data_IF_927730006653
#
_entry.id   IF_927730006653
#
_cell.length_a   1.000
_cell.length_b   1.000
_cell.length_c   1.000
_cell.angle_alpha   90.00
_cell.angle_beta   90.00
_cell.angle_gamma   90.00
#
_symmetry.space_group_name_H-M   'P 1'
#
loop_
_entity.id
_entity.type
_entity.pdbx_description
1 polymer ?
#
# COMPACT_ATOMS: atom_id res chain seq x y z
N UNK A 1 -10.77 -7.23 -15.86
CA UNK A 1 -10.11 -5.79 -15.31
C UNK A 1 -8.79 -5.91 -15.22
N UNK A 2 -8.31 -6.69 -14.31
CA UNK A 2 -6.36 -6.30 -14.17
C UNK A 2 -5.76 -6.82 -15.18
N UNK A 3 -6.32 -7.76 -16.26
CA UNK A 3 -5.86 -8.29 -17.39
C UNK A 3 -6.39 -7.90 -18.56
N UNK A 4 -6.98 -7.02 -18.67
CA UNK A 4 -7.62 -6.20 -19.77
C UNK A 4 -6.27 -5.39 -19.99
N UNK A 5 -6.36 -4.95 -21.84
CA UNK A 5 -5.44 -4.03 -22.68
C UNK A 5 -6.40 -2.74 -22.97
N UNK A 6 -5.55 -1.85 -23.11
CA UNK A 6 -6.54 -0.32 -23.38
C UNK A 6 -7.09 -0.92 -24.97
N UNK A 7 -7.18 -1.92 -25.88
CA UNK A 7 -8.31 -1.99 -26.58
C UNK A 7 -9.61 -2.68 -26.23
N UNK A 8 -9.78 -3.05 -24.83
CA UNK A 8 -10.96 -3.43 -24.09
C UNK A 8 -11.30 -2.16 -23.54
N UNK A 9 -10.78 -1.45 -22.64
CA UNK A 9 -10.89 -0.11 -22.30
C UNK A 9 -9.36 0.85 -21.88
N UNK A 10 -10.08 1.94 -22.63
CA UNK A 10 -9.14 3.34 -23.15
C UNK A 10 -8.58 3.64 -21.67
N UNK A 11 -7.66 4.19 -21.53
CA UNK A 11 -6.93 5.23 -20.20
C UNK A 11 -6.81 4.21 -18.71
N UNK A 12 -6.97 2.75 -19.01
CA UNK A 12 -6.17 1.84 -17.96
C UNK A 12 -5.20 2.11 -17.53
N UNK A 13 -4.80 2.26 -15.79
CA UNK A 13 -3.19 2.27 -15.26
C UNK A 13 -3.47 1.70 -13.74
N UNK A 14 -2.30 1.65 -13.85
CA UNK A 14 -2.14 1.02 -11.75
C UNK A 14 -2.64 1.76 -11.47
N UNK A 15 -3.65 1.75 -10.35
CA UNK A 15 -3.93 2.53 -8.82
C UNK A 15 -2.68 2.45 -8.13
N UNK A 16 -3.24 1.34 -6.97
CA UNK A 16 -2.53 1.50 -5.86
C UNK A 16 -2.33 -0.06 -5.68
N UNK A 17 -0.84 -0.21 -5.36
CA UNK A 17 -0.43 -1.77 -4.93
C UNK A 17 -0.46 -2.18 -3.51
N UNK A 18 -1.22 -3.18 -3.26
CA UNK A 18 -0.45 -4.01 -1.84
C UNK A 18 -0.03 -5.18 -1.75
N UNK A 19 1.04 -5.62 -1.05
CA UNK A 19 1.37 -6.35 -0.63
C UNK A 19 0.95 -7.22 0.63
N UNK A 20 0.18 -8.55 0.69
CA UNK A 20 -0.57 -9.39 1.41
C UNK A 20 0.27 -10.52 1.93
N UNK A 21 0.53 -10.65 3.24
CA UNK A 21 1.46 -11.77 3.79
C UNK A 21 0.70 -12.55 4.57
N UNK A 22 0.53 -14.32 4.85
CA UNK A 22 0.04 -14.70 5.42
C UNK A 22 0.35 -16.14 5.58
N UNK A 23 1.60 -16.63 6.50
CA UNK A 23 2.06 -17.84 6.58
C UNK A 23 3.01 -17.94 5.20
N UNK A 24 3.18 -19.02 4.75
CA UNK A 24 3.90 -19.01 3.15
C UNK A 24 3.44 -18.61 2.09
N UNK A 25 2.48 -17.81 2.11
CA UNK A 25 2.06 -17.60 1.11
C UNK A 25 1.67 -15.88 1.04
N UNK A 26 1.92 -15.09 -0.09
CA UNK A 26 2.17 -13.63 -0.26
C UNK A 26 1.68 -13.30 -1.56
N UNK A 27 0.54 -12.56 -1.46
CA UNK A 27 -0.41 -12.06 -2.34
C UNK A 27 0.40 -10.70 -2.88
N UNK A 28 0.36 -9.98 -3.96
CA UNK A 28 0.11 -8.85 -4.20
C UNK A 28 -0.96 -8.52 -4.70
N UNK A 29 -1.98 -7.71 -4.30
CA UNK A 29 -2.96 -6.70 -5.05
C UNK A 29 -2.90 -5.41 -5.44
N UNK A 30 -3.49 -5.66 -6.72
CA UNK A 30 -3.38 -4.06 -7.24
C UNK A 30 -4.95 -3.39 -7.72
N UNK A 31 -5.43 -1.85 -7.97
CA UNK A 31 -6.45 -1.51 -8.32
C UNK A 31 -6.06 -0.95 -9.50
N UNK A 32 -6.81 -0.68 -10.33
CA UNK A 32 -6.93 -0.49 -11.88
C UNK A 32 -7.84 0.93 -11.76
N UNK A 33 -7.40 1.79 -12.07
CA UNK A 33 -7.84 3.27 -12.26
C UNK A 33 -8.20 3.29 -13.93
N UNK A 34 -9.23 4.02 -14.64
CA UNK A 34 -9.97 3.77 -15.81
C UNK A 34 -11.55 4.69 -15.80
N UNK A 35 -11.19 5.56 -16.69
CA UNK A 35 -12.46 6.32 -16.88
C UNK A 35 -14.19 5.74 -17.27
N UNK A 36 -14.72 5.91 -16.33
CA UNK A 36 -15.88 4.95 -16.38
C UNK A 36 -16.77 5.58 -17.66
N UNK A 37 -17.57 4.91 -18.38
CA UNK A 37 -18.86 5.44 -19.59
C UNK A 37 -19.60 5.79 -19.29
N UNK A 38 -20.07 5.88 -18.00
CA UNK A 38 -20.77 6.53 -17.29
C UNK A 38 -20.81 7.72 -15.83
N UNK A 39 -20.06 8.45 -16.01
CA UNK A 39 -19.02 9.05 -14.81
C UNK A 39 -19.72 9.60 -13.55
N UNK A 40 -21.32 9.59 -14.21
CA UNK A 40 -22.94 10.12 -12.67
C UNK A 40 -22.86 8.68 -12.33
N UNK A 41 -22.81 7.87 -12.98
CA UNK A 41 -22.63 5.93 -11.95
C UNK A 41 -21.59 6.51 -10.90
N UNK A 42 -20.67 6.93 -10.92
CA UNK A 42 -19.01 6.37 -9.85
C UNK A 42 -18.53 7.54 -9.20
N UNK A 43 -17.53 7.62 -7.97
CA UNK A 43 -17.41 8.41 -7.43
C UNK A 43 -15.89 8.99 -8.49
N UNK A 44 -15.93 9.82 -9.03
CA UNK A 44 -14.25 9.88 -9.72
C UNK A 44 -13.72 10.75 -9.31
N UNK A 45 -12.31 11.13 -9.87
CA UNK A 45 -11.26 12.38 -9.05
C UNK A 45 -11.67 13.38 -10.09
N UNK A 46 -10.97 14.74 -9.99
CA UNK A 46 -11.08 15.84 -10.66
C UNK A 46 -10.23 15.84 -12.54
N UNK A 47 -10.09 14.34 -12.94
CA UNK A 47 -9.76 13.77 -13.96
C UNK A 47 -10.53 12.97 -14.51
N UNK A 48 -11.78 12.82 -13.81
CA UNK A 48 -12.97 11.72 -14.19
C UNK A 48 -12.41 9.93 -14.10
N UNK A 49 -11.19 9.95 -13.59
CA UNK A 49 -11.02 8.18 -12.89
C UNK A 49 -11.55 8.12 -12.01
N UNK A 50 -12.02 6.34 -12.00
CA UNK A 50 -12.12 6.05 -10.67
C UNK A 50 -11.52 4.53 -10.33
N UNK A 51 -11.27 4.27 -9.72
CA UNK A 51 -10.78 3.60 -9.44
C UNK A 51 -11.39 1.66 -8.56
N UNK A 52 -11.17 0.39 -8.82
CA UNK A 52 -11.32 -0.76 -8.26
C UNK A 52 -10.95 -0.75 -6.98
N UNK A 53 -11.49 -2.17 -6.07
CA UNK A 53 -10.93 -1.91 -5.24
C UNK A 53 -10.11 -2.60 -5.45
N UNK A 54 -8.93 -3.33 -4.25
CA UNK A 54 -7.73 -4.42 -4.53
C UNK A 54 -8.14 -5.50 -4.58
N UNK A 55 -7.38 -6.02 -6.18
CA UNK A 55 -7.88 -7.15 -6.53
C UNK A 55 -6.49 -7.72 -6.88
N UNK A 56 -6.94 -9.26 -6.21
CA UNK A 56 -5.44 -9.97 -6.15
C UNK A 56 -4.75 -10.23 -7.70
N UNK A 57 -3.22 -9.57 -7.63
CA UNK A 57 -2.77 -9.75 -9.43
C UNK A 57 -1.85 -10.77 -9.35
N UNK A 58 -0.97 -11.17 -8.39
CA UNK A 58 0.32 -12.23 -8.26
C UNK A 58 0.04 -12.84 -7.28
N UNK A 59 -0.01 -14.10 -7.52
CA UNK A 59 0.68 -15.23 -5.84
C UNK A 59 1.58 -15.81 -5.77
N UNK A 60 2.62 -15.73 -4.77
CA UNK A 60 3.49 -16.76 -4.46
C UNK A 60 3.76 -17.50 -3.17
N UNK A 61 4.09 -18.92 -3.15
CA UNK A 61 4.09 -19.38 -1.99
C UNK A 61 5.85 -19.97 -1.81
N UNK A 62 6.02 -20.14 -0.39
CA UNK A 62 7.03 -20.87 -0.18
C UNK A 62 8.41 -20.11 -0.13
N UNK A 63 7.99 -18.76 -0.47
CA UNK A 63 9.21 -17.79 -0.27
C UNK A 63 10.16 -17.25 0.75
N UNK A 64 11.55 -17.06 0.98
CA UNK A 64 12.28 -17.15 2.02
C UNK A 64 11.90 -15.78 2.29
N UNK A 65 12.17 -15.45 3.95
CA UNK A 65 12.04 -14.21 4.94
C UNK A 65 12.20 -13.10 3.90
N UNK A 66 13.66 -13.51 3.31
CA UNK A 66 14.39 -12.14 2.64
C UNK A 66 13.45 -11.78 1.58
N UNK A 67 13.34 -12.49 0.65
CA UNK A 67 12.61 -12.13 -0.46
C UNK A 67 10.87 -12.06 -0.07
N UNK A 68 10.74 -12.49 0.19
CA UNK A 68 9.22 -11.69 1.04
C UNK A 68 9.47 -10.32 1.44
N UNK A 69 10.18 -10.13 2.31
CA UNK A 69 10.17 -8.66 2.81
C UNK A 69 10.50 -7.57 1.60
N UNK A 70 12.00 -8.41 0.76
CA UNK A 70 11.81 -7.32 -0.30
C UNK A 70 10.49 -7.44 -1.09
N UNK A 71 10.11 -8.60 -1.50
CA UNK A 71 8.49 -8.10 -2.43
C UNK A 71 7.52 -6.57 -1.49
N UNK A 72 7.40 -6.99 -0.22
CA UNK A 72 6.55 -5.86 0.64
C UNK A 72 7.28 -4.78 0.54
N UNK A 73 8.04 -4.35 0.76
CA UNK A 73 8.09 -3.50 0.60
C UNK A 73 9.12 -2.43 -0.52
N UNK A 74 9.15 -3.27 -1.57
CA UNK A 74 9.60 -3.09 -2.83
C UNK A 74 9.33 -2.74 -4.27
N UNK A 75 8.08 -3.67 -4.03
CA UNK A 75 6.46 -3.27 -5.20
C UNK A 75 5.97 -2.18 -4.89
N UNK A 76 5.37 -2.26 -3.81
CA UNK A 76 4.74 -0.51 -3.41
C UNK A 76 5.39 0.68 -3.85
N UNK A 77 6.54 0.57 -3.29
CA UNK A 77 7.28 1.92 -3.74
C UNK A 77 7.94 2.01 -4.99
N UNK A 78 8.52 0.97 -5.53
CA UNK A 78 8.25 0.76 -7.14
C UNK A 78 7.19 1.30 -8.02
N UNK A 79 6.20 0.68 -7.72
CA UNK A 79 4.57 0.86 -8.19
C UNK A 79 4.31 2.64 -7.89
N UNK A 80 4.49 3.10 -6.38
CA UNK A 80 4.30 4.76 -6.30
C UNK A 80 5.22 5.67 -6.80
N UNK A 81 6.72 5.48 -7.22
CA UNK A 81 7.45 6.03 -7.47
C UNK A 81 7.44 6.34 -9.21
N UNK A 82 7.10 5.16 -9.75
CA UNK A 82 6.41 5.35 -11.07
C UNK A 82 7.33 5.85 -12.71
N UNK A 83 7.29 6.64 -13.22
CA UNK A 83 8.06 7.02 -14.24
C UNK A 83 8.91 5.81 -14.86
N UNK A 84 8.73 4.89 -14.76
CA UNK A 84 9.55 4.00 -15.48
C UNK A 84 11.07 3.69 -14.36
N UNK A 85 10.40 3.80 -12.72
CA UNK A 85 11.47 3.22 -12.14
C UNK A 85 11.49 1.54 -11.33
N UNK A 86 12.44 0.78 -11.49
CA UNK A 86 12.54 -0.79 -11.48
C UNK A 86 12.30 -1.26 -12.90
N UNK A 87 11.90 -0.53 -14.32
CA UNK A 87 11.26 -0.42 -15.35
C UNK A 87 9.82 -0.63 -15.41
N UNK A 88 8.98 -0.23 -14.44
CA UNK A 88 7.66 -0.30 -14.32
C UNK A 88 6.71 1.04 -14.43
N UNK A 89 5.90 0.18 -15.61
CA UNK A 89 5.47 1.79 -16.08
C UNK A 89 3.88 1.98 -15.31
N UNK A 90 3.14 2.76 -14.92
CA UNK A 90 1.44 2.65 -14.18
C UNK A 90 0.57 2.31 -15.77
N UNK A 91 0.80 2.35 -16.93
CA UNK A 91 -0.27 2.71 -18.03
C UNK A 91 -0.38 1.22 -18.57
N UNK A 92 -1.20 0.55 -18.52
CA UNK A 92 -1.63 -0.73 -20.12
C UNK A 92 -1.24 0.00 -20.86
N UNK A 93 -1.07 -0.71 -22.09
CA UNK A 93 -1.18 -0.68 -23.34
C UNK A 93 -1.75 -1.66 -24.64
N UNK A 94 -2.04 -1.55 -25.92
CA UNK A 94 -2.60 -2.33 -26.34
C UNK A 94 -2.66 -3.69 -26.43
N UNK A 95 -1.07 -4.05 -25.86
CA UNK A 95 -0.88 -5.01 -25.95
C UNK A 95 -0.24 -5.43 -24.66
N UNK A 96 -0.06 -5.33 -23.84
CA UNK A 96 0.40 -5.28 -22.27
C UNK A 96 -0.80 -4.86 -21.05
N UNK A 97 -1.53 -5.70 -20.96
CA UNK A 97 -1.95 -5.44 -19.49
C UNK A 97 -1.81 -5.27 -18.36
N UNK A 98 -2.38 -4.35 -17.21
CA UNK A 98 -1.94 -4.15 -15.70
C UNK A 98 -1.07 -5.43 -15.33
N UNK A 99 -1.60 -6.54 -15.40
CA UNK A 99 -0.61 -7.72 -15.03
C UNK A 99 0.98 -7.59 -15.34
N UNK A 100 0.50 -7.73 -17.02
CA UNK A 100 1.75 -7.79 -17.67
C UNK A 100 2.56 -6.70 -17.11
N UNK A 101 2.53 -5.30 -16.71
CA UNK A 101 3.12 -4.14 -16.47
C UNK A 101 3.83 -4.78 -15.58
N UNK A 102 3.36 -5.12 -14.25
CA UNK A 102 3.53 -5.63 -13.03
C UNK A 102 4.91 -6.82 -13.14
N UNK A 103 4.44 -7.67 -13.99
CA UNK A 103 5.40 -8.77 -14.30
C UNK A 103 6.97 -8.33 -14.90
N UNK A 104 6.84 -7.03 -15.47
CA UNK A 104 7.97 -6.23 -16.02
C UNK A 104 8.32 -5.35 -15.13
N UNK A 105 8.37 -5.55 -13.84
CA UNK A 105 8.67 -5.02 -12.67
C UNK A 105 10.33 -5.51 -12.58
N UNK A 106 11.12 -4.95 -12.65
CA UNK A 106 12.81 -5.27 -12.51
C UNK A 106 13.24 -5.46 -10.98
N UNK A 107 13.33 -6.57 -10.07
CA UNK A 107 13.43 -6.67 -8.65
C UNK A 107 15.23 -6.37 -8.52
N UNK A 108 15.83 -5.91 -7.56
CA UNK A 108 16.78 -5.90 -7.13
C UNK A 108 17.26 -7.34 -7.25
N UNK A 109 18.83 -7.67 -7.54
CA UNK A 109 19.57 -8.98 -7.04
C UNK A 109 19.78 -9.20 -5.43
N UNK A 110 19.33 -10.31 -4.77
CA UNK A 110 19.19 -10.81 -3.51
C UNK A 110 20.86 -10.45 -3.09
N UNK A 111 21.67 -10.68 -3.67
CA UNK A 111 23.28 -10.91 -3.25
C UNK A 111 23.62 -9.39 -3.25
N UNK A 112 23.22 -8.44 -4.12
CA UNK A 112 23.54 -6.72 -3.65
C UNK A 112 23.09 -6.03 -2.57
N UNK A 113 22.31 -6.75 -2.29
CA UNK A 113 21.24 -5.81 -1.34
C UNK A 113 21.05 -6.67 0.29
N UNK A 114 21.50 -7.42 0.44
CA UNK A 114 21.09 -8.48 1.22
C UNK A 114 21.60 -7.51 2.73
N UNK A 115 22.48 -6.97 2.96
CA UNK A 115 23.03 -6.38 3.83
C UNK A 115 22.13 -4.54 4.26
N UNK A 116 22.16 -4.25 3.12
CA UNK A 116 21.54 -3.60 3.20
C UNK A 116 19.81 -3.28 3.45
N UNK A 117 18.83 -4.18 2.96
CA UNK A 117 17.95 -4.88 3.44
C UNK A 117 17.39 -5.07 4.75
N UNK A 118 18.25 -6.23 5.31
CA UNK A 118 18.70 -6.23 6.75
C UNK A 118 18.78 -4.97 7.79
N UNK A 119 19.82 -3.87 7.21
CA UNK A 119 19.74 -2.63 7.79
C UNK A 119 17.97 -1.54 7.86
N UNK A 120 17.61 -1.70 6.87
CA UNK A 120 16.77 -1.16 6.31
C UNK A 120 15.50 -2.22 7.21
N UNK A 121 15.46 -3.10 7.23
CA UNK A 121 14.39 -4.12 8.01
C UNK A 121 14.40 -3.80 9.59
N UNK A 122 15.73 -3.68 10.24
CA UNK A 122 16.32 -3.47 11.69
C UNK A 122 15.74 -2.12 11.94
N UNK A 123 16.24 -1.54 11.53
CA UNK A 123 15.79 0.27 11.38
C UNK A 123 14.05 0.53 11.30
N UNK A 124 13.71 -0.20 10.64
CA UNK A 124 11.63 -0.10 10.26
C UNK A 124 11.31 -0.54 11.68
N UNK A 125 11.74 -1.92 11.94
CA UNK A 125 11.62 -2.55 13.36
C UNK A 125 11.71 -1.57 14.01
N UNK A 126 12.84 -0.91 15.01
CA UNK A 126 13.21 0.10 16.18
C UNK A 126 11.90 1.07 15.98
N UNK A 127 11.99 1.81 14.86
CA UNK A 127 10.97 2.84 14.31
C UNK A 127 9.61 2.18 15.42
N UNK A 128 8.77 0.55 14.77
CA UNK A 128 8.05 0.33 14.89
C UNK A 128 7.58 0.44 16.47
N UNK A 129 8.61 0.13 17.11
CA UNK A 129 8.31 -0.15 18.62
C UNK A 129 8.56 0.91 19.51
N UNK A 130 9.51 2.37 19.04
CA UNK A 130 9.28 3.62 19.21
C UNK A 130 7.82 4.23 19.36
N UNK A 131 7.04 4.21 17.68
CA UNK A 131 5.67 4.53 18.05
C UNK A 131 4.60 3.78 18.95
N UNK A 132 4.99 2.52 18.99
CA UNK A 132 4.11 1.60 20.14
C UNK A 132 4.94 2.29 21.34
N UNK A 133 5.69 2.51 21.82
CA UNK A 133 6.04 3.23 23.02
C UNK A 133 5.66 4.82 23.41
N UNK A 134 5.57 5.62 22.23
CA UNK A 134 4.77 7.38 21.95
C UNK A 134 3.47 6.81 22.20
N UNK A 135 2.73 5.75 21.20
CA UNK A 135 1.38 5.36 21.62
C UNK A 135 1.02 5.27 22.84
N UNK A 136 1.80 4.22 24.24
CA UNK A 136 1.48 3.70 25.19
C UNK A 136 1.98 5.28 26.75
N UNK A 137 2.86 5.84 25.84
CA UNK A 137 3.11 6.88 26.92
C UNK A 137 2.36 8.15 26.68
N UNK A 138 1.67 8.31 25.58
CA UNK A 138 0.60 9.16 25.02
C UNK A 138 -0.70 9.02 25.73
N UNK A 139 -1.24 7.47 25.55
CA UNK A 139 -2.61 7.26 26.47
C UNK A 139 -1.98 7.23 28.51
N UNK A 140 -1.12 6.72 28.54
CA UNK A 140 -0.68 7.22 30.02
C UNK A 140 -0.79 8.74 30.64
N UNK A 141 -0.43 9.78 29.66
CA UNK A 141 -0.83 11.44 29.35
C UNK A 141 -1.94 11.28 29.81
N UNK A 142 -2.57 10.94 28.41
CA UNK A 142 -4.25 11.15 28.90
C UNK A 142 -4.94 11.14 29.92
N UNK A 143 -4.74 9.44 30.59
CA UNK A 143 -5.49 8.92 31.58
C UNK A 143 -4.69 10.07 32.97
N UNK A 144 -3.27 10.56 32.85
CA UNK A 144 -3.01 11.35 33.99
C UNK A 144 -3.50 12.77 33.85
N UNK A 145 -4.20 13.28 32.76
CA UNK A 145 -4.63 14.41 32.21
C UNK A 145 -6.28 14.78 33.20
N UNK A 146 -6.75 13.49 32.34
CA UNK A 146 -8.17 12.90 33.10
C UNK A 146 -8.74 13.18 34.22
N UNK A 147 -7.98 12.12 35.32
CA UNK A 147 -7.96 12.33 35.95
C UNK A 147 -7.62 13.67 36.87
N UNK A 148 -6.53 14.54 36.57
CA UNK A 148 -6.09 15.85 36.98
C UNK A 148 -7.48 16.48 37.13
N UNK A 149 -7.79 17.28 36.05
CA UNK A 149 -9.26 17.96 35.68
C UNK A 149 -10.70 16.74 35.99
N UNK A 150 -10.48 15.60 36.37
CA UNK A 150 -11.55 14.67 37.13
C UNK A 150 -13.05 14.74 36.09
N UNK A 151 -12.57 14.24 34.43
CA UNK A 151 -13.18 14.32 33.47
C UNK A 151 -13.73 13.48 33.43
N UNK A 152 -15.16 13.35 33.66
CA UNK A 152 -16.06 11.87 33.34
C UNK A 152 -15.93 11.55 31.88
N UNK A 153 -16.31 10.36 31.91
CA UNK A 153 -16.32 9.11 30.25
C UNK A 153 -17.25 10.44 29.27
N UNK A 154 -18.12 11.32 29.61
CA UNK A 154 -19.14 11.99 28.83
C UNK A 154 -18.20 13.50 27.96
N UNK A 155 -17.26 13.74 29.02
CA UNK A 155 -16.51 14.93 28.43
C UNK A 155 -14.88 14.35 27.95
N UNK A 156 -14.33 12.92 28.06
CA UNK A 156 -13.40 12.40 27.71
C UNK A 156 -13.73 12.10 25.86
N UNK A 157 -15.09 11.44 25.76
CA UNK A 157 -15.48 11.11 24.81
C UNK A 157 -16.00 12.40 23.75
N UNK A 158 -16.25 13.90 24.13
CA UNK A 158 -16.14 14.98 23.45
C UNK A 158 -15.10 15.38 22.88
N UNK A 159 -13.83 15.13 23.94
CA UNK A 159 -12.53 15.77 23.63
C UNK A 159 -12.01 14.95 22.42
N UNK A 160 -12.12 13.59 22.79
CA UNK A 160 -11.72 12.47 21.32
C UNK A 160 -12.02 12.82 20.36
N UNK A 161 -13.71 12.67 20.45
CA UNK A 161 -14.39 13.03 18.90
C UNK A 161 -13.24 14.36 18.33
N UNK A 162 -13.52 15.32 18.82
CA UNK A 162 -12.62 16.30 18.20
C UNK A 162 -11.26 16.78 17.59
N UNK A 163 -10.50 15.47 18.20
CA UNK A 163 -9.26 15.13 18.28
C UNK A 163 -8.77 14.23 16.53
N UNK A 164 -9.61 13.34 16.59
CA UNK A 164 -9.99 12.50 15.26
C UNK A 164 -10.29 13.42 13.75
N UNK A 165 -9.77 14.51 13.66
CA UNK A 165 -10.80 14.99 12.37
C UNK A 165 -9.53 15.50 11.59
#
# INVERSE_FOLDING_TARGET
>A
MLSETTESRDSLRVGSVQVESSGAKLVIKMSARYKPENPEEYETDRWGYTATELLPAMEFVGLDEKTRALLEEFVPYAVEEAGGFAEFRENATTTKSLIDRLKTLTLPQMKGIENDLERYLKRKGEAKELEKELNETNNEIDDIVYELFNLVEEDVEIIESSLDK
#
